data_IF_433339693182
#
_entry.id   IF_433339693182
#
_cell.length_a   1.000
_cell.length_b   1.000
_cell.length_c   1.000
_cell.angle_alpha   90.00
_cell.angle_beta   90.00
_cell.angle_gamma   90.00
#
_symmetry.space_group_name_H-M   'P 1'
#
loop_
_entity.id
_entity.type
_entity.pdbx_description
1 polymer ?
#
# COMPACT_ATOMS: atom_id res chain seq x y z
N UNK A 1 -14.52 34.72 21.85
CA UNK A 1 -13.73 33.27 21.79
C UNK A 1 -14.01 32.14 20.37
N UNK A 2 -15.68 31.77 20.60
CA UNK A 2 -15.69 30.90 19.99
C UNK A 2 -16.27 31.10 18.34
N UNK A 3 -16.19 32.45 17.59
CA UNK A 3 -15.99 33.17 16.57
C UNK A 3 -14.55 32.68 15.86
N UNK A 4 -13.31 33.30 16.67
CA UNK A 4 -12.03 33.41 16.49
C UNK A 4 -11.51 31.67 16.04
N UNK A 5 -12.55 30.82 17.04
CA UNK A 5 -12.24 29.49 16.98
C UNK A 5 -12.64 29.28 15.91
N UNK A 6 -13.69 29.12 15.18
CA UNK A 6 -14.17 29.03 14.06
C UNK A 6 -13.07 29.35 12.74
N UNK A 7 -12.95 30.54 12.83
CA UNK A 7 -12.20 30.75 11.83
C UNK A 7 -10.57 30.30 11.71
N UNK A 8 -9.66 30.23 12.94
CA UNK A 8 -9.36 28.96 12.89
C UNK A 8 -9.15 28.10 12.17
N UNK A 9 -10.69 27.42 12.46
CA UNK A 9 -10.30 26.15 11.80
C UNK A 9 -11.02 26.05 11.14
N UNK A 10 -11.54 27.65 10.08
CA UNK A 10 -11.32 27.33 8.96
C UNK A 10 -10.02 27.16 7.68
N UNK A 11 -9.10 28.29 8.16
CA UNK A 11 -8.04 28.02 7.60
C UNK A 11 -7.04 26.39 7.85
N UNK A 12 -7.36 25.98 8.86
CA UNK A 12 -6.94 24.72 8.97
C UNK A 12 -7.90 23.88 7.81
N UNK A 13 -8.94 23.65 7.97
CA UNK A 13 -9.45 23.13 6.54
C UNK A 13 -8.91 23.56 5.25
N UNK A 14 -8.74 24.56 4.58
CA UNK A 14 -8.07 24.93 3.97
C UNK A 14 -6.56 24.84 3.53
N UNK A 15 -6.17 24.26 4.59
CA UNK A 15 -4.60 24.02 4.55
C UNK A 15 -4.67 22.17 4.20
N UNK A 16 -5.39 21.95 5.16
CA UNK A 16 -6.33 20.26 4.07
C UNK A 16 -6.29 19.99 3.23
N UNK A 17 -7.52 20.76 2.61
CA UNK A 17 -7.67 20.98 1.51
C UNK A 17 -6.49 20.71 0.19
N UNK A 18 -5.81 22.12 0.02
CA UNK A 18 -4.43 21.65 -0.23
C UNK A 18 -3.60 20.63 -0.16
N UNK A 19 -3.29 20.37 0.75
CA UNK A 19 -2.49 19.30 0.90
C UNK A 19 -3.00 18.25 0.16
N UNK A 20 -4.33 17.40 0.24
CA UNK A 20 -4.67 16.47 -0.18
C UNK A 20 -5.03 17.05 -2.16
N UNK A 21 -4.81 18.23 -2.21
CA UNK A 21 -4.78 18.58 -3.62
C UNK A 21 -3.43 18.55 -4.52
N UNK A 22 -2.32 18.43 -3.59
CA UNK A 22 -1.10 18.46 -3.76
C UNK A 22 -0.72 16.92 -3.52
N UNK A 23 -1.30 16.20 -2.89
CA UNK A 23 -1.00 14.55 -2.93
C UNK A 23 -1.81 14.26 -4.37
N UNK A 24 -2.92 14.35 -4.64
CA UNK A 24 -3.62 14.44 -5.75
C UNK A 24 -3.01 14.65 -7.10
N UNK A 25 -2.30 15.48 -7.07
CA UNK A 25 -1.33 16.30 -8.45
C UNK A 25 -0.27 15.33 -8.38
N UNK A 26 0.59 14.78 -7.09
CA UNK A 26 1.83 13.67 -7.31
C UNK A 26 1.12 12.81 -7.53
N UNK A 27 0.47 11.98 -7.31
CA UNK A 27 0.13 10.79 -7.51
C UNK A 27 -0.39 10.80 -9.18
N UNK A 28 -1.06 11.94 -9.75
CA UNK A 28 -0.86 12.19 -11.21
C UNK A 28 -0.06 12.35 -12.02
N UNK A 29 1.14 12.92 -11.23
CA UNK A 29 2.63 13.06 -11.86
C UNK A 29 2.38 14.46 -12.69
N UNK A 30 1.49 15.08 -12.01
CA UNK A 30 1.60 16.73 -12.50
C UNK A 30 2.32 17.97 -11.14
N UNK A 31 1.90 18.92 -11.61
CA UNK A 31 2.31 19.99 -11.49
C UNK A 31 1.05 20.13 -9.99
N UNK A 32 1.15 20.57 -8.69
CA UNK A 32 0.03 21.11 -7.84
C UNK A 32 -0.74 22.12 -8.77
N UNK A 33 -2.04 21.60 -8.54
CA UNK A 33 -3.03 22.32 -9.19
C UNK A 33 -4.15 22.47 -8.29
N UNK A 34 -5.49 23.03 -8.21
CA UNK A 34 -6.55 22.83 -7.49
C UNK A 34 -7.70 22.37 -8.55
N UNK A 35 -8.29 21.40 -7.79
CA UNK A 35 -9.34 20.34 -8.58
C UNK A 35 -10.75 20.63 -8.53
N UNK A 36 -11.38 20.80 -9.87
CA UNK A 36 -12.91 20.89 -9.49
C UNK A 36 -13.43 20.37 -8.76
N UNK A 37 -14.51 20.30 -7.50
CA UNK A 37 -15.04 19.82 -6.75
C UNK A 37 -16.78 19.41 -6.53
N UNK A 38 -17.49 18.42 -7.00
CA UNK A 38 -18.43 18.34 -6.70
C UNK A 38 -19.63 18.69 -5.20
N UNK A 39 -20.42 18.92 -5.07
CA UNK A 39 -21.24 19.29 -3.90
C UNK A 39 -21.22 17.82 -2.98
N UNK A 40 -21.37 18.08 -1.93
CA UNK A 40 -21.17 17.00 -0.96
C UNK A 40 -22.39 16.02 -1.17
N UNK A 41 -23.70 16.46 -1.01
CA UNK A 41 -24.74 15.75 -1.19
C UNK A 41 -25.17 14.78 -2.81
N UNK A 42 -24.30 15.50 -3.59
CA UNK A 42 -24.18 14.73 -5.12
C UNK A 42 -23.43 13.37 -5.11
N UNK A 43 -22.93 12.48 -3.77
CA UNK A 43 -21.38 11.92 -3.50
C UNK A 43 -22.50 10.72 -3.07
N UNK A 44 -23.07 9.69 -4.13
CA UNK A 44 -23.25 8.32 -3.94
C UNK A 44 -22.16 7.38 -3.41
N UNK A 45 -22.23 7.11 -2.08
CA UNK A 45 -21.81 5.67 -1.59
C UNK A 45 -22.32 4.48 -2.29
N UNK A 46 -21.37 3.66 -2.41
CA UNK A 46 -22.09 2.06 -2.70
C UNK A 46 -22.49 1.43 -1.92
N UNK A 47 -23.57 1.10 -2.15
CA UNK A 47 -24.72 0.61 -0.52
C UNK A 47 -24.45 -0.66 -0.96
N UNK A 48 -23.82 -1.77 -1.63
CA UNK A 48 -23.49 -3.06 -1.59
C UNK A 48 -22.44 -3.17 -1.07
N UNK A 49 -21.13 -3.18 -0.22
CA UNK A 49 -19.93 -3.77 -0.17
C UNK A 49 -20.19 -5.77 -0.21
N UNK A 50 -19.46 -6.34 -0.89
CA UNK A 50 -19.96 -7.96 -1.19
C UNK A 50 -19.12 -7.93 -0.11
N UNK A 51 -19.32 -8.77 1.12
CA UNK A 51 -18.55 -9.79 2.32
C UNK A 51 -18.30 -10.89 1.76
N UNK A 52 -17.02 -10.91 1.72
CA UNK A 52 -16.27 -11.98 1.39
C UNK A 52 -15.58 -11.47 0.14
N UNK A 53 -13.86 -11.79 0.82
CA UNK A 53 -13.07 -12.01 -0.23
C UNK A 53 -12.71 -12.95 -1.04
N UNK A 54 -13.00 -13.58 -1.58
CA UNK A 54 -12.22 -14.95 -2.55
C UNK A 54 -10.92 -14.58 -2.33
N UNK A 55 -9.99 -15.69 -2.06
CA UNK A 55 -8.91 -16.34 -1.72
C UNK A 55 -8.00 -15.72 -3.29
N UNK A 56 -8.39 -15.80 -4.20
CA UNK A 56 -8.02 -15.52 -5.83
C UNK A 56 -7.95 -13.88 -5.88
N UNK A 57 -9.02 -13.21 -4.87
CA UNK A 57 -8.36 -11.29 -4.72
C UNK A 57 -7.16 -11.20 -4.06
N UNK A 58 -6.77 -12.00 -3.21
CA UNK A 58 -5.90 -11.62 -2.71
C UNK A 58 -4.27 -11.65 -3.31
N UNK A 59 -4.79 -12.51 -4.12
CA UNK A 59 -3.36 -13.07 -5.31
C UNK A 59 -3.64 -12.47 -6.15
N UNK A 60 -3.79 -11.01 -6.39
CA UNK A 60 -3.96 -10.24 -7.39
C UNK A 60 -3.29 -9.18 -6.70
N UNK A 61 -3.19 -8.99 -4.94
CA UNK A 61 -2.81 -8.14 -4.62
C UNK A 61 -1.06 -8.01 -5.00
N UNK A 62 -0.48 -6.49 -5.24
CA UNK A 62 1.16 -6.72 -5.42
C UNK A 62 2.27 -6.86 -4.77
N UNK A 63 1.34 -6.43 -3.14
CA UNK A 63 2.34 -6.83 -2.04
C UNK A 63 2.62 -8.31 -2.11
N UNK A 64 1.27 -9.01 -2.17
CA UNK A 64 1.32 -10.69 -1.80
C UNK A 64 1.80 -11.50 -3.22
N UNK A 65 1.95 -10.98 -4.79
CA UNK A 65 2.85 -11.41 -5.38
C UNK A 65 4.07 -10.56 -5.66
N UNK A 66 4.27 -10.04 -4.69
CA UNK A 66 5.90 -10.22 -4.23
C UNK A 66 6.44 -10.50 -3.56
N UNK A 67 5.60 -10.81 -2.68
CA UNK A 67 6.21 -11.71 -1.31
C UNK A 67 6.21 -13.42 -1.78
N UNK A 68 4.93 -13.85 -2.98
CA UNK A 68 5.27 -15.10 -3.74
C UNK A 68 6.21 -15.33 -4.47
N UNK A 69 6.78 -13.80 -5.50
CA UNK A 69 8.29 -14.44 -5.82
C UNK A 69 9.28 -14.11 -5.21
N UNK A 70 9.36 -13.85 -3.99
CA UNK A 70 10.73 -13.88 -3.46
C UNK A 70 10.49 -15.07 -2.39
N UNK A 71 9.84 -15.51 -1.99
CA UNK A 71 9.60 -17.33 -2.03
C UNK A 71 10.28 -18.13 -2.81
N UNK A 72 9.52 -18.03 -4.44
CA UNK A 72 9.66 -18.54 -5.53
C UNK A 72 11.63 -18.55 -6.08
N UNK A 73 12.19 -17.33 -5.48
CA UNK A 73 13.53 -17.05 -5.75
C UNK A 73 14.36 -17.68 -4.39
N UNK A 74 13.99 -17.21 -3.34
CA UNK A 74 14.31 -18.55 -2.50
C UNK A 74 14.27 -19.74 -2.37
N UNK A 75 13.74 -21.29 -2.87
CA UNK A 75 13.49 -21.83 -3.83
C UNK A 75 14.55 -22.22 -4.45
N UNK A 76 14.46 -21.91 -5.80
CA UNK A 76 15.34 -21.37 -6.58
C UNK A 76 16.95 -21.36 -6.09
N UNK A 77 17.38 -20.33 -5.52
CA UNK A 77 18.63 -20.34 -4.45
C UNK A 77 18.81 -21.47 -3.84
N UNK A 78 18.18 -22.50 -3.06
CA UNK A 78 18.17 -23.30 -2.57
C UNK A 78 18.21 -24.70 -3.34
N UNK A 79 17.91 -24.74 -4.72
CA UNK A 79 18.46 -25.56 -5.92
C UNK A 79 19.24 -24.89 -6.22
N UNK A 80 19.74 -23.82 -6.47
CA UNK A 80 21.36 -23.33 -7.13
C UNK A 80 22.26 -24.01 -6.00
N UNK A 81 22.46 -24.03 -4.76
CA UNK A 81 22.89 -24.43 -3.14
C UNK A 81 23.14 -25.48 -3.67
N UNK A 82 22.08 -26.29 -3.96
CA UNK A 82 21.94 -28.11 -3.95
C UNK A 82 23.09 -28.38 -5.56
N UNK A 83 23.13 -27.65 -6.58
CA UNK A 83 23.62 -27.89 -7.79
C UNK A 83 24.54 -27.93 -7.41
N UNK A 84 26.06 -26.81 -5.92
CA UNK A 84 27.14 -27.13 -5.93
C UNK A 84 27.41 -28.44 -5.52
N UNK A 85 27.18 -29.49 -5.56
CA UNK A 85 27.32 -30.40 -5.05
C UNK A 85 27.24 -31.88 -6.24
N UNK A 86 26.95 -30.88 -7.73
CA UNK A 86 26.87 -31.81 -8.54
C UNK A 86 28.25 -31.67 -9.58
N UNK A 87 28.93 -32.06 -10.37
CA UNK A 87 29.96 -31.50 -11.17
C UNK A 87 29.66 -30.36 -12.03
N UNK A 88 30.05 -29.66 -12.07
CA UNK A 88 30.64 -28.28 -13.54
C UNK A 88 30.97 -28.50 -14.47
N UNK A 89 30.30 -28.53 -15.56
CA UNK A 89 31.00 -28.14 -16.58
C UNK A 89 30.77 -27.36 -17.46
N UNK A 90 32.29 -26.65 -17.73
CA UNK A 90 32.39 -25.58 -18.44
C UNK A 90 33.08 -25.70 -19.76
N UNK A 91 31.85 -24.79 -20.55
CA UNK A 91 32.54 -25.09 -21.90
C UNK A 91 33.60 -23.65 -22.77
N UNK A 92 34.83 -23.25 -23.21
CA UNK A 92 35.43 -22.13 -23.51
C UNK A 92 35.11 -22.60 -25.01
N UNK A 93 34.98 -21.84 -25.61
CA UNK A 93 35.83 -21.47 -27.29
C UNK A 93 36.26 -20.11 -27.44
N UNK A 94 37.64 -20.50 -28.26
CA UNK A 94 37.92 -19.09 -28.49
C UNK A 94 37.70 -19.47 -30.27
N UNK A 95 37.48 -17.87 -30.59
CA UNK A 95 38.13 -17.99 -32.60
C UNK A 95 38.71 -16.36 -32.86
N UNK A 96 40.31 -17.21 -32.90
CA UNK A 96 40.99 -16.13 -33.56
C UNK A 96 41.42 -16.01 -34.75
N UNK A 97 42.11 -15.08 -35.04
CA UNK A 97 42.72 -14.39 -36.39
C UNK A 97 43.92 -14.25 -36.40
N UNK A 98 45.10 -15.35 -36.96
CA UNK A 98 46.13 -14.35 -37.01
C UNK A 98 46.95 -14.12 -38.16
N UNK A 99 46.95 -12.98 -38.45
CA UNK A 99 47.70 -11.69 -39.44
C UNK A 99 49.06 -12.18 -39.57
N UNK A 100 49.75 -12.29 -39.99
CA UNK A 100 51.78 -12.47 -40.23
C UNK A 100 52.15 -11.24 -40.92
N UNK A 101 51.97 -10.19 -40.49
CA UNK A 101 52.30 -8.88 -40.83
C UNK A 101 51.72 -8.35 -42.08
N UNK A 102 50.97 -8.31 -42.97
CA UNK A 102 50.79 -8.40 -44.38
C UNK A 102 49.53 -7.52 -44.06
N UNK A 103 49.14 -6.30 -44.86
CA UNK A 103 47.87 -5.42 -44.98
C UNK A 103 46.90 -6.45 -45.83
N UNK A 104 47.19 -7.04 -46.53
CA UNK A 104 46.08 -7.59 -47.70
C UNK A 104 45.62 -9.05 -47.33
N UNK A 105 44.81 -9.12 -47.67
CA UNK A 105 43.80 -10.56 -47.88
C UNK A 105 43.26 -11.51 -46.50
N UNK A 106 42.45 -11.56 -46.52
CA UNK A 106 41.41 -12.21 -45.71
C UNK A 106 41.24 -14.02 -45.77
N UNK A 107 42.76 -14.35 -45.33
CA UNK A 107 43.51 -15.93 -45.87
C UNK A 107 41.92 -16.79 -45.22
N UNK A 108 41.06 -17.31 -45.35
CA UNK A 108 40.22 -18.27 -44.42
C UNK A 108 41.26 -19.51 -44.16
N UNK A 109 42.51 -20.19 -43.94
CA UNK A 109 43.62 -20.67 -43.71
C UNK A 109 43.92 -20.26 -42.52
N UNK A 110 43.64 -19.48 -41.73
CA UNK A 110 44.39 -18.32 -40.60
C UNK A 110 43.47 -18.43 -39.69
N UNK A 111 42.11 -18.80 -39.62
CA UNK A 111 41.36 -18.75 -38.93
C UNK A 111 42.02 -19.85 -37.45
N UNK A 112 41.78 -19.50 -36.06
CA UNK A 112 42.46 -20.72 -35.41
C UNK A 112 40.78 -20.79 -34.30
N UNK A 113 40.12 -21.64 -34.38
CA UNK A 113 38.91 -22.14 -33.22
C UNK A 113 39.26 -23.43 -32.17
N UNK A 114 40.04 -22.58 -31.00
CA UNK A 114 40.09 -23.35 -29.60
C UNK A 114 39.12 -23.81 -29.24
N UNK A 115 38.35 -25.19 -28.92
CA UNK A 115 36.97 -25.60 -28.40
C UNK A 115 38.13 -26.12 -27.07
N UNK A 116 37.89 -26.13 -25.53
CA UNK A 116 37.92 -26.83 -24.41
C UNK A 116 36.90 -26.95 -23.32
N UNK A 117 36.71 -28.61 -23.25
CA UNK A 117 35.36 -28.53 -22.45
C UNK A 117 35.85 -28.87 -21.20
N UNK A 118 35.70 -28.88 -19.66
CA UNK A 118 36.52 -29.42 -18.64
C UNK A 118 35.33 -29.74 -17.49
N UNK A 119 35.45 -30.64 -16.73
CA UNK A 119 34.64 -31.44 -15.78
C UNK A 119 35.21 -31.08 -14.50
N UNK A 120 34.54 -30.33 -13.45
CA UNK A 120 35.12 -30.01 -12.20
C UNK A 120 34.25 -30.36 -10.88
N UNK A 121 34.75 -31.05 -10.21
CA UNK A 121 34.02 -31.11 -8.98
C UNK A 121 34.75 -30.90 -7.75
N UNK A 122 34.59 -30.31 -6.56
CA UNK A 122 35.43 -30.18 -5.35
C UNK A 122 34.30 -31.22 -4.57
N UNK A 123 35.79 -32.31 -4.43
CA UNK A 123 35.28 -33.24 -3.23
C UNK A 123 35.67 -32.80 -1.78
N UNK A 124 36.41 -31.71 -1.66
CA UNK A 124 36.65 -31.18 -0.15
C UNK A 124 36.86 -29.72 -0.40
N UNK A 125 35.81 -29.45 0.10
CA UNK A 125 35.70 -27.55 0.71
C UNK A 125 35.72 -27.02 1.70
N UNK A 126 36.16 -27.72 3.03
CA UNK A 126 35.97 -27.13 4.15
C UNK A 126 34.33 -27.00 5.07
N UNK A 127 33.58 -27.46 3.90
CA UNK A 127 32.26 -27.69 4.73
C UNK A 127 31.60 -26.84 3.91
N UNK A 128 31.55 -25.85 3.00
CA UNK A 128 31.55 -24.85 2.65
C UNK A 128 30.08 -25.06 2.14
N UNK A 129 29.91 -25.96 0.53
CA UNK A 129 28.89 -26.30 0.46
C UNK A 129 27.48 -27.03 1.19
N UNK A 130 27.95 -27.28 2.05
CA UNK A 130 27.06 -28.24 3.14
C UNK A 130 26.66 -26.56 4.10
N UNK A 131 27.42 -26.04 4.56
CA UNK A 131 27.10 -24.21 5.32
C UNK A 131 26.09 -23.68 3.70
N UNK A 132 26.38 -23.48 2.76
CA UNK A 132 25.70 -22.90 2.04
C UNK A 132 24.10 -23.34 1.99
N UNK A 133 24.13 -24.88 1.84
CA UNK A 133 22.87 -25.59 1.64
C UNK A 133 21.86 -25.16 2.63
N UNK A 134 22.49 -25.53 4.08
CA UNK A 134 21.85 -24.99 5.31
C UNK A 134 21.55 -23.69 5.42
N UNK A 135 22.45 -22.74 5.10
CA UNK A 135 21.88 -21.26 4.68
C UNK A 135 20.97 -21.31 3.73
N UNK A 136 20.84 -21.42 2.42
CA UNK A 136 19.42 -21.25 1.74
C UNK A 136 18.20 -21.74 2.33
N UNK A 137 18.33 -23.21 2.89
CA UNK A 137 16.90 -23.47 3.92
C UNK A 137 16.31 -22.88 4.36
N UNK A 138 17.16 -22.13 5.32
CA UNK A 138 16.87 -21.41 6.50
C UNK A 138 16.14 -19.91 5.58
N UNK A 139 16.58 -19.12 4.73
CA UNK A 139 16.21 -18.56 3.97
C UNK A 139 15.23 -18.51 3.20
N UNK A 140 14.71 -20.14 2.82
CA UNK A 140 13.51 -20.43 2.30
C UNK A 140 12.87 -20.41 3.63
N UNK A 141 13.12 -21.10 4.38
CA UNK A 141 12.12 -21.02 5.62
C UNK A 141 11.72 -19.88 5.99
N UNK A 142 12.52 -18.78 5.86
CA UNK A 142 11.85 -17.53 6.64
C UNK A 142 11.06 -16.80 5.30
N UNK A 143 11.65 -17.18 3.67
CA UNK A 143 10.91 -16.68 2.69
C UNK A 143 8.98 -16.67 2.90
N UNK A 144 8.93 -17.92 3.25
CA UNK A 144 8.05 -19.21 3.66
C UNK A 144 6.86 -18.38 4.62
N UNK A 145 7.37 -18.38 6.17
CA UNK A 145 7.08 -17.62 6.89
C UNK A 145 6.64 -16.31 6.51
N UNK A 146 7.20 -15.42 6.10
CA UNK A 146 6.66 -14.00 5.61
C UNK A 146 6.01 -13.98 4.29
N UNK A 147 5.67 -14.94 3.29
CA UNK A 147 4.72 -15.01 2.47
C UNK A 147 3.12 -15.15 3.54
N UNK A 148 3.26 -16.18 4.58
CA UNK A 148 2.86 -16.25 5.30
C UNK A 148 2.13 -15.37 5.99
N UNK A 149 3.20 -14.50 6.45
CA UNK A 149 2.18 -13.36 7.06
C UNK A 149 2.05 -12.07 6.46
N UNK A 150 2.73 -12.32 5.26
CA UNK A 150 1.47 -10.96 4.46
C UNK A 150 0.65 -11.25 3.63
N UNK A 151 0.28 -12.84 3.61
CA UNK A 151 -0.99 -13.38 3.09
C UNK A 151 -2.29 -12.93 4.69
N UNK A 152 -1.28 -13.00 5.80
CA UNK A 152 -2.68 -12.62 7.21
C UNK A 152 -2.91 -11.25 7.02
N UNK A 153 -1.60 -10.19 6.89
CA UNK A 153 -1.87 -8.90 6.96
C UNK A 153 -2.36 -8.38 5.61
N UNK A 154 -2.84 -9.45 4.79
CA UNK A 154 -3.38 -8.78 3.54
C UNK A 154 -5.58 -8.50 4.05
N UNK A 155 -5.30 -10.26 4.99
CA UNK A 155 -6.80 -10.59 4.90
C UNK A 155 -7.21 -9.63 6.49
N UNK A 156 -6.24 -9.35 7.03
CA UNK A 156 -6.64 -8.65 8.36
C UNK A 156 -6.91 -6.63 7.76
N UNK A 157 -6.30 -6.46 6.80
CA UNK A 157 -6.28 -5.09 6.41
C UNK A 157 -7.99 -5.17 5.91
N UNK A 158 -8.28 -6.29 5.40
CA UNK A 158 -9.28 -5.82 4.41
C UNK A 158 -10.70 -6.41 5.62
N UNK A 159 -10.73 -7.08 6.54
CA UNK A 159 -11.17 -7.66 7.56
C UNK A 159 -11.45 -6.35 8.39
N UNK A 160 -10.70 -5.54 8.63
CA UNK A 160 -10.54 -4.05 9.44
C UNK A 160 -11.42 -3.40 8.67
N UNK A 161 -10.84 -2.78 7.08
CA UNK A 161 -11.69 -2.53 6.30
C UNK A 161 -13.35 -2.16 6.53
N UNK A 162 -13.72 -3.25 5.99
CA UNK A 162 -15.08 -3.92 5.95
C UNK A 162 -15.93 -3.62 7.04
N UNK A 163 -15.07 -3.72 8.56
CA UNK A 163 -15.83 -3.61 9.61
C UNK A 163 -15.88 -1.88 10.26
N UNK A 164 -14.80 -1.50 9.65
CA UNK A 164 -14.85 0.23 9.57
C UNK A 164 -16.25 0.46 8.47
N UNK A 165 -16.37 0.23 7.44
CA UNK A 165 -17.62 0.28 6.97
C UNK A 165 -19.10 -0.11 8.08
N UNK A 166 -19.28 -0.90 8.08
CA UNK A 166 -20.18 -1.49 8.74
C UNK A 166 -20.67 -0.33 10.11
N UNK A 167 -19.07 -0.43 10.65
CA UNK A 167 -19.92 0.74 11.77
C UNK A 167 -20.13 2.68 11.44
N UNK A 168 -19.16 2.53 10.31
CA UNK A 168 -19.68 3.87 9.74
C UNK A 168 -21.04 3.85 9.21
N UNK A 169 -21.67 2.94 9.16
CA UNK A 169 -23.04 3.08 8.17
C UNK A 169 -24.33 2.98 8.99
N UNK A 170 -23.47 2.24 10.75
CA UNK A 170 -24.33 2.41 11.66
C UNK A 170 -23.94 3.22 12.40
N UNK A 171 -23.39 4.36 12.19
CA UNK A 171 -23.26 5.84 12.67
C UNK A 171 -23.90 6.62 12.00
N UNK A 172 -24.10 6.77 11.02
CA UNK A 172 -24.74 7.42 9.69
C UNK A 172 -26.21 8.21 10.36
N UNK A 173 -26.81 6.79 10.68
CA UNK A 173 -28.46 7.33 11.51
C UNK A 173 -28.54 7.66 12.29
N UNK A 174 -27.80 7.38 13.48
CA UNK A 174 -27.43 7.48 14.87
C UNK A 174 -26.93 9.34 14.54
N UNK A 175 -26.42 9.54 14.30
CA UNK A 175 -25.59 10.85 13.84
C UNK A 175 -26.76 11.84 13.08
N UNK A 176 -27.60 11.42 12.41
CA UNK A 176 -28.50 12.17 11.38
C UNK A 176 -29.53 12.27 12.56
N UNK A 177 -30.07 11.60 13.68
CA UNK A 177 -31.28 11.85 15.10
C UNK A 177 -30.56 12.72 15.66
N UNK A 178 -29.27 12.55 16.03
CA UNK A 178 -28.55 13.47 16.99
C UNK A 178 -28.70 14.83 16.14
N UNK A 179 -28.02 15.15 15.28
CA UNK A 179 -27.82 16.37 14.75
C UNK A 179 -29.53 16.70 14.85
N UNK A 180 -30.07 16.30 14.22
CA UNK A 180 -31.96 16.85 14.53
C UNK A 180 -32.32 16.97 16.10
N UNK A 181 -31.98 16.10 16.90
CA UNK A 181 -32.39 16.48 18.08
C UNK A 181 -31.61 17.83 18.97
N UNK A 182 -30.82 18.20 18.34
CA UNK A 182 -29.23 19.06 18.69
C UNK A 182 -30.14 20.47 18.13
N UNK A 183 -30.35 20.44 16.90
CA UNK A 183 -31.79 21.54 16.14
C UNK A 183 -32.64 21.73 16.94
N UNK A 184 -33.64 21.05 17.29
CA UNK A 184 -34.33 21.31 18.77
C UNK A 184 -34.60 21.65 19.53
N UNK A 185 -33.15 21.47 20.06
CA UNK A 185 -32.79 21.65 21.88
C UNK A 185 -32.34 23.37 21.47
N UNK A 186 -31.43 23.59 20.66
CA UNK A 186 -31.00 24.91 20.20
C UNK A 186 -32.41 25.72 20.31
N UNK A 187 -33.65 25.38 19.24
CA UNK A 187 -34.09 26.42 19.16
C UNK A 187 -34.68 26.39 20.06
N UNK A 188 -35.12 25.49 21.01
CA UNK A 188 -36.08 25.65 22.35
C UNK A 188 -34.80 26.31 23.19
N UNK A 189 -33.82 26.38 23.24
CA UNK A 189 -33.11 26.96 24.12
C UNK A 189 -32.66 28.50 23.62
N UNK A 190 -33.03 29.11 22.21
CA UNK A 190 -33.55 30.57 22.64
C UNK A 190 -34.70 30.94 22.43
N UNK A 191 -35.59 30.32 22.36
CA UNK A 191 -36.81 30.57 22.30
C UNK A 191 -37.27 30.88 24.83
N UNK A 192 -36.17 29.89 24.88
CA UNK A 192 -36.46 29.88 26.45
C UNK A 192 -35.60 31.41 26.77
N UNK A 193 -34.85 31.75 25.78
CA UNK A 193 -33.72 32.76 26.08
C UNK A 193 -34.60 34.23 26.14
N UNK A 194 -35.05 34.06 24.89
CA UNK A 194 -36.63 35.12 24.53
C UNK A 194 -36.89 35.40 25.84
N UNK A 195 -37.96 34.34 26.45
CA UNK A 195 -38.32 34.58 27.53
C UNK A 195 -38.20 34.63 28.97
N UNK A 196 -36.07 35.10 28.88
CA UNK A 196 -35.60 35.35 29.49
C UNK A 196 -35.39 34.00 30.85
N UNK A 197 -35.74 32.89 30.33
CA UNK A 197 -35.59 31.80 31.43
C UNK A 197 -34.51 30.88 31.54
N UNK A 198 -33.69 31.42 30.27
CA UNK A 198 -32.09 31.10 30.43
C UNK A 198 -31.17 31.94 30.18
N UNK A 199 -29.70 31.60 29.70
CA UNK A 199 -28.72 32.28 30.16
C UNK A 199 -28.40 32.84 28.49
N UNK A 200 -27.50 33.64 27.90
CA UNK A 200 -27.41 33.50 26.45
C UNK A 200 -26.05 32.20 26.13
N UNK A 201 -25.07 31.80 27.66
CA UNK A 201 -24.20 31.68 27.70
C UNK A 201 -24.70 29.62 27.19
N UNK A 202 -25.76 29.57 27.86
CA UNK A 202 -26.34 28.20 27.39
C UNK A 202 -26.76 28.04 25.92
N UNK A 203 -27.25 28.99 25.13
CA UNK A 203 -27.39 29.13 23.53
C UNK A 203 -26.25 29.27 22.93
N UNK A 204 -25.34 29.95 23.05
CA UNK A 204 -23.76 29.65 22.86
C UNK A 204 -23.21 28.00 23.04
N UNK A 205 -23.60 27.20 24.43
CA UNK A 205 -23.33 26.09 24.54
C UNK A 205 -24.15 24.81 23.20
N UNK A 206 -25.31 25.24 23.32
CA UNK A 206 -25.97 24.22 22.45
C UNK A 206 -25.57 24.30 21.00
N UNK A 207 -25.69 25.79 20.45
CA UNK A 207 -25.17 25.64 18.79
C UNK A 207 -23.65 25.17 18.72
N UNK A 208 -22.56 24.98 19.86
CA UNK A 208 -21.34 25.04 19.74
C UNK A 208 -21.61 23.28 19.63
N UNK A 209 -22.15 22.79 20.17
CA UNK A 209 -23.05 21.60 20.34
C UNK A 209 -23.05 21.11 19.53
N UNK A 210 -24.12 21.38 18.99
CA UNK A 210 -24.88 21.19 17.34
C UNK A 210 -23.99 21.55 15.82
N UNK A 211 -23.01 22.58 16.10
CA UNK A 211 -21.50 23.01 15.29
C UNK A 211 -21.07 21.51 15.11
N UNK A 212 -20.57 21.12 16.47
CA UNK A 212 -19.57 19.53 16.74
C UNK A 212 -20.04 18.40 16.09
N UNK A 213 -21.87 18.16 16.20
CA UNK A 213 -22.01 16.78 15.62
C UNK A 213 -22.37 16.98 13.96
N UNK A 214 -22.70 18.25 13.70
CA UNK A 214 -22.75 18.11 12.10
C UNK A 214 -21.09 17.84 11.37
N UNK A 215 -20.25 18.69 12.32
CA UNK A 215 -18.71 18.29 11.54
C UNK A 215 -18.85 16.95 11.41
N UNK A 216 -18.93 15.99 13.25
CA UNK A 216 -18.63 14.27 13.16
C UNK A 216 -19.68 14.03 12.30
N UNK A 217 -20.89 14.17 12.16
CA UNK A 217 -22.07 13.73 10.84
C UNK A 217 -20.98 13.76 9.61
N UNK A 218 -20.34 14.97 8.93
CA UNK A 218 -19.83 14.75 7.73
C UNK A 218 -18.71 13.75 7.85
N UNK A 219 -18.01 13.99 8.80
CA UNK A 219 -16.61 13.13 8.83
C UNK A 219 -16.88 11.22 8.92
N UNK A 220 -17.87 10.79 9.83
CA UNK A 220 -18.37 9.92 9.60
C UNK A 220 -19.01 9.26 8.87
N UNK A 221 -19.62 10.12 7.69
CA UNK A 221 -20.05 9.90 5.87
C UNK A 221 -18.71 9.28 5.35
N UNK A 222 -18.21 9.92 5.44
CA UNK A 222 -16.61 10.13 4.36
C UNK A 222 -15.72 9.40 4.89
N UNK A 223 -14.92 8.90 5.98
CA UNK A 223 -14.11 8.24 6.21
C UNK A 223 -13.94 6.47 6.52
#
# INVERSE_FOLDING_TARGET
ANYYSIETSLFDLEYQIREMENSLSSLLGEAPRSFERGTLDEQILPENLVVGIPAQMLSNRPDVKNAEYSLAQAFYNTAGARSAFYPALSLSGTLGWTNDGGVTTLDPAKWIFNAAASLVQPIFNAGRNQAQLRIAKAQQQEALLSFQQTLLNAGAEVNNALAKCQSARSKVDLRQKQVASLETAVESTQLLMRHGSTTYLEVLTAQQTLLSAQLSQINDRFS
#
